data_IF_550245631002
#
_entry.id   IF_550245631002
#
_cell.length_a   1.000
_cell.length_b   1.000
_cell.length_c   1.000
_cell.angle_alpha   90.00
_cell.angle_beta   90.00
_cell.angle_gamma   90.00
#
_symmetry.space_group_name_H-M   'P 1'
#
loop_
_entity.id
_entity.type
_entity.pdbx_description
1 polymer ?
#
# COMPACT_ATOMS: atom_id res chain seq x y z
N UNK A 1 9.99 -6.48 13.95
CA UNK A 1 10.77 -7.69 12.67
C UNK A 1 10.99 -7.85 11.62
N UNK A 2 11.89 -8.49 11.58
CA UNK A 2 12.51 -8.11 10.07
C UNK A 2 12.48 -9.15 8.61
N UNK A 3 11.11 -9.68 8.97
CA UNK A 3 10.66 -10.33 7.78
C UNK A 3 9.05 -9.80 7.13
N UNK A 4 9.23 -9.27 6.32
CA UNK A 4 8.40 -8.56 5.76
C UNK A 4 6.67 -9.02 5.97
N UNK A 5 6.84 -10.59 5.39
CA UNK A 5 5.75 -11.33 5.52
C UNK A 5 4.86 -11.38 6.88
N UNK A 6 5.58 -11.35 7.94
CA UNK A 6 5.72 -11.06 9.12
C UNK A 6 4.80 -9.84 9.50
N UNK A 7 5.63 -9.31 9.52
CA UNK A 7 4.96 -7.46 9.44
C UNK A 7 4.15 -7.04 8.73
N UNK A 8 3.43 -7.70 7.72
CA UNK A 8 2.31 -7.17 6.93
C UNK A 8 1.54 -7.95 7.49
N UNK A 9 1.27 -8.95 7.98
CA UNK A 9 0.60 -9.65 8.69
C UNK A 9 -0.20 -8.56 9.78
N UNK A 10 0.42 -8.59 10.68
CA UNK A 10 0.05 -7.70 11.63
C UNK A 10 -0.05 -6.82 11.61
N UNK A 11 0.66 -5.53 10.64
CA UNK A 11 0.31 -4.69 9.97
C UNK A 11 -1.10 -4.43 9.54
N UNK A 12 -2.03 -5.74 9.05
CA UNK A 12 -3.54 -5.94 8.21
C UNK A 12 -4.46 -5.99 9.39
N UNK A 13 -3.88 -6.10 10.83
CA UNK A 13 -4.98 -7.05 11.79
C UNK A 13 -5.22 -5.55 12.26
N UNK A 14 -4.21 -5.30 12.86
CA UNK A 14 -3.69 -4.57 13.79
C UNK A 14 -3.70 -2.85 14.00
N UNK A 15 -5.14 -2.10 14.24
CA UNK A 15 -5.06 -0.14 13.42
C UNK A 15 -3.85 -0.05 14.39
N UNK A 16 -3.96 -0.03 15.79
CA UNK A 16 -2.64 1.00 16.31
C UNK A 16 -1.46 0.60 15.65
N UNK A 17 -1.17 -0.69 15.38
CA UNK A 17 -0.11 -1.02 14.89
C UNK A 17 0.20 -0.50 13.61
N UNK A 18 -0.51 -0.02 12.86
CA UNK A 18 -0.70 -0.13 11.16
C UNK A 18 -0.24 1.81 11.16
N UNK A 19 -1.08 2.45 12.27
CA UNK A 19 -1.05 3.70 12.53
C UNK A 19 0.52 4.08 12.57
N UNK A 20 0.95 3.22 13.56
CA UNK A 20 2.75 3.02 14.19
C UNK A 20 3.33 3.02 13.06
N UNK A 21 3.12 2.63 11.99
CA UNK A 21 4.37 1.94 11.82
C UNK A 21 4.05 2.77 9.50
N UNK A 22 2.79 3.73 9.71
CA UNK A 22 2.79 4.56 8.65
C UNK A 22 3.74 5.97 8.78
N UNK A 23 4.57 6.51 8.01
CA UNK A 23 4.92 7.58 7.60
C UNK A 23 4.02 8.99 7.38
N UNK A 24 4.21 9.47 8.37
CA UNK A 24 2.87 10.59 8.22
C UNK A 24 3.78 12.19 7.94
N UNK A 25 3.16 12.68 7.85
CA UNK A 25 2.04 12.93 6.90
C UNK A 25 2.07 11.95 5.32
N UNK A 26 1.28 10.77 5.14
CA UNK A 26 1.41 9.98 3.94
C UNK A 26 1.13 10.53 2.50
N UNK A 27 2.20 10.09 1.67
CA UNK A 27 2.32 10.73 0.46
C UNK A 27 1.12 9.75 -0.23
N UNK A 28 0.66 10.42 -1.15
CA UNK A 28 -0.21 9.20 -2.14
C UNK A 28 -0.06 10.37 -3.45
N UNK A 29 0.68 9.42 -4.14
CA UNK A 29 0.59 9.64 -5.62
C UNK A 29 -0.86 9.13 -6.28
N UNK A 30 -1.44 9.89 -7.14
CA UNK A 30 -2.13 9.14 -8.06
C UNK A 30 -2.43 9.81 -9.36
N UNK A 31 -2.97 8.83 -10.31
CA UNK A 31 -3.31 9.52 -11.70
C UNK A 31 -4.36 10.17 -11.53
N UNK A 32 -3.95 11.44 -11.78
CA UNK A 32 -5.48 12.09 -12.60
C UNK A 32 -5.79 12.63 -13.88
N UNK A 33 -7.16 11.66 -14.27
CA UNK A 33 -7.43 10.84 -15.89
C UNK A 33 -7.76 12.47 -16.54
N UNK A 34 -8.94 13.17 -15.64
CA UNK A 34 -9.01 14.51 -16.71
C UNK A 34 -8.13 15.38 -16.91
N UNK A 35 -6.82 15.53 -16.38
CA UNK A 35 -5.53 16.13 -16.48
C UNK A 35 -4.07 15.86 -16.91
N UNK A 36 -4.68 14.29 -17.18
CA UNK A 36 -3.62 13.74 -17.61
C UNK A 36 -2.24 13.85 -17.03
N UNK A 37 -2.28 13.60 -15.55
CA UNK A 37 -0.72 14.13 -15.21
C UNK A 37 -1.46 13.42 -13.85
N UNK A 38 -0.12 13.06 -13.27
CA UNK A 38 -0.12 12.48 -11.60
C UNK A 38 0.10 13.69 -10.92
N UNK A 39 -0.90 13.60 -9.76
CA UNK A 39 -1.13 14.52 -8.86
C UNK A 39 -0.92 13.65 -7.26
N UNK A 40 -0.33 14.57 -6.37
CA UNK A 40 0.32 14.48 -4.83
C UNK A 40 -0.28 15.10 -3.74
N UNK A 41 -1.25 14.05 -3.10
CA UNK A 41 -1.60 14.70 -1.39
C UNK A 41 -0.51 13.98 -0.48
N UNK A 42 -0.65 14.64 0.68
CA UNK A 42 -0.28 14.19 1.85
C UNK A 42 -1.51 14.00 2.61
N UNK A 43 -1.97 12.81 3.34
CA UNK A 43 -2.79 12.36 4.51
C UNK A 43 -2.24 12.42 5.91
N UNK A 44 -2.98 13.07 6.89
CA UNK A 44 -2.43 12.83 8.57
C UNK A 44 -2.84 11.56 8.89
N UNK A 45 -2.92 11.44 10.10
CA UNK A 45 -3.30 10.14 10.42
C UNK A 45 -4.72 10.25 11.47
N UNK A 46 -5.15 11.64 11.16
CA UNK A 46 -6.58 11.92 11.49
C UNK A 46 -7.44 11.58 10.24
N UNK A 47 -6.59 11.15 9.21
CA UNK A 47 -7.77 11.35 8.41
C UNK A 47 -7.27 9.78 7.51
N UNK A 48 -6.45 9.01 7.81
CA UNK A 48 -5.90 7.87 7.51
C UNK A 48 -6.83 6.56 7.78
N UNK A 49 -7.01 5.65 6.54
CA UNK A 49 -8.16 4.37 6.54
C UNK A 49 -7.46 3.31 6.61
N UNK A 50 -7.60 2.52 7.57
CA UNK A 50 -6.97 1.05 7.62
C UNK A 50 -6.85 0.51 6.48
N UNK A 51 -6.03 -0.59 6.20
CA UNK A 51 -5.57 -0.88 4.96
C UNK A 51 -5.87 -2.96 5.26
N UNK A 52 -6.34 -3.67 4.55
CA UNK A 52 -6.64 -4.97 4.57
C UNK A 52 -5.40 -5.59 4.26
N UNK A 53 -4.13 -6.01 3.79
CA UNK A 53 -3.79 -6.62 2.77
C UNK A 53 -3.85 -8.46 2.92
N UNK A 54 -4.43 -8.89 4.17
CA UNK A 54 -4.56 -10.16 4.50
C UNK A 54 -5.97 -10.74 3.69
N UNK A 55 -6.66 -10.10 3.15
CA UNK A 55 -7.51 -10.27 2.68
C UNK A 55 -8.05 -10.51 1.37
N UNK A 56 -8.24 -11.26 0.77
CA UNK A 56 -8.32 -11.57 -1.16
C UNK A 56 -9.97 -11.65 -1.08
N UNK A 57 -10.55 -10.39 -1.39
CA UNK A 57 -11.73 -10.39 -1.59
C UNK A 57 -11.98 -10.01 -3.24
N UNK A 58 -12.60 -10.78 -4.10
CA UNK A 58 -13.49 -10.09 -5.07
C UNK A 58 -14.76 -10.76 -4.85
N UNK A 59 -15.08 -9.59 -5.12
CA UNK A 59 -16.66 -9.46 -4.51
C UNK A 59 -17.48 -9.60 -6.04
N UNK A 60 -17.40 -9.47 -6.93
CA UNK A 60 -18.16 -9.63 -7.94
C UNK A 60 -17.05 -9.29 -9.83
N UNK A 61 -17.29 -9.90 -10.68
CA UNK A 61 -16.24 -10.04 -11.42
C UNK A 61 -15.54 -8.63 -12.23
N UNK A 62 -16.08 -7.83 -11.45
CA UNK A 62 -14.92 -6.19 -12.00
C UNK A 62 -14.79 -5.88 -10.59
N UNK A 63 -14.41 -6.53 -9.71
CA UNK A 63 -13.84 -5.80 -8.83
C UNK A 63 -12.49 -6.87 -8.03
N UNK A 64 -12.19 -7.66 -8.87
CA UNK A 64 -11.29 -8.88 -8.84
C UNK A 64 -9.88 -8.23 -9.23
N UNK A 65 -9.14 -8.57 -8.52
CA UNK A 65 -7.97 -7.87 -8.39
C UNK A 65 -6.81 -9.44 -7.73
N UNK A 66 -5.61 -9.14 -8.11
CA UNK A 66 -4.52 -10.26 -7.60
C UNK A 66 -3.35 -8.77 -6.97
N UNK A 67 -2.76 -9.20 -5.76
CA UNK A 67 -1.74 -9.00 -5.05
C UNK A 67 -0.45 -9.37 -4.81
N UNK A 68 0.41 -8.87 -5.02
CA UNK A 68 1.82 -9.88 -5.02
C UNK A 68 2.89 -8.62 -3.93
N UNK A 69 3.58 -9.28 -3.76
CA UNK A 69 4.42 -8.99 -2.56
C UNK A 69 6.24 -9.10 -3.49
N UNK A 70 6.61 -7.65 -3.31
CA UNK A 70 8.29 -7.62 -4.25
C UNK A 70 8.91 -7.07 -2.61
N UNK A 71 9.72 -7.59 -2.12
CA UNK A 71 10.95 -7.39 -1.30
C UNK A 71 11.93 -7.62 -1.81
N UNK A 72 12.98 -6.16 -1.54
CA UNK A 72 14.34 -6.14 -2.72
C UNK A 72 15.29 -7.30 -1.85
N UNK A 73 16.35 -7.34 -2.72
CA UNK A 73 17.00 -8.40 -2.32
C UNK A 73 18.54 -8.21 -0.70
N UNK A 74 18.43 -6.91 -0.77
CA UNK A 74 18.87 -6.40 0.70
C UNK A 74 17.98 -6.36 1.89
N UNK A 75 16.44 -6.89 1.70
CA UNK A 75 15.40 -6.60 2.31
C UNK A 75 15.12 -5.35 3.17
N UNK A 76 15.69 -4.13 2.32
CA UNK A 76 14.89 -2.33 3.00
C UNK A 76 14.12 -2.12 2.59
N UNK A 77 13.27 -2.49 1.42
CA UNK A 77 12.41 -1.93 0.51
C UNK A 77 11.55 -3.05 -0.16
N UNK A 78 10.06 -2.85 0.33
CA UNK A 78 9.14 -4.05 -0.25
C UNK A 78 8.34 -3.08 -0.62
N UNK A 79 7.09 -3.59 -2.24
CA UNK A 79 6.31 -3.21 -2.67
C UNK A 79 5.00 -3.89 -2.40
N UNK A 80 3.50 -4.13 -2.16
CA UNK A 80 2.25 -4.27 -2.25
C UNK A 80 1.86 -3.74 -3.42
N UNK A 81 1.75 -4.48 -4.90
CA UNK A 81 1.38 -4.41 -5.77
C UNK A 81 0.22 -4.99 -6.22
N UNK A 82 -0.73 -4.27 -6.86
CA UNK A 82 -2.67 -4.86 -6.60
C UNK A 82 -2.85 -4.12 -7.65
N UNK A 83 -2.96 -5.38 -8.70
CA UNK A 83 -3.59 -5.20 -10.36
C UNK A 83 -4.90 -5.93 -10.11
N UNK A 84 -5.54 -5.04 -10.76
CA UNK A 84 -7.00 -5.34 -11.34
C UNK A 84 -6.90 -6.64 -12.37
N UNK A 85 -7.83 -7.36 -12.20
CA UNK A 85 -8.16 -8.35 -13.45
C UNK A 85 -9.29 -7.71 -14.18
N UNK A 86 -9.29 -7.60 -15.43
CA UNK A 86 -9.57 -6.99 -16.74
C UNK A 86 -10.96 -5.90 -15.95
N UNK A 87 -10.10 -5.04 -15.17
CA UNK A 87 -10.48 -3.37 -14.76
C UNK A 87 -9.40 -2.33 -14.70
N UNK A 88 -9.22 -1.23 -14.36
CA UNK A 88 -8.53 -0.60 -14.28
C UNK A 88 -7.56 -0.55 -13.03
N UNK A 89 -7.77 -0.92 -12.12
CA UNK A 89 -6.96 -1.04 -10.87
C UNK A 89 -5.37 -1.22 -10.91
N UNK A 90 -4.63 -0.27 -10.16
CA UNK A 90 -3.21 -0.05 -10.50
C UNK A 90 -3.02 0.84 -8.76
N UNK A 91 -2.31 -0.39 -8.10
CA UNK A 91 -2.33 0.33 -6.81
C UNK A 91 -0.62 -0.03 -6.42
N UNK A 92 0.34 0.39 -5.87
CA UNK A 92 1.50 0.09 -5.41
C UNK A 92 1.54 0.60 -3.74
N UNK A 93 1.55 -0.12 -2.66
CA UNK A 93 2.20 0.44 -1.51
C UNK A 93 3.70 0.17 -1.26
N UNK A 94 3.99 1.22 -1.01
CA UNK A 94 5.65 1.33 -0.94
C UNK A 94 6.13 1.42 0.34
N UNK A 95 6.97 0.31 1.03
CA UNK A 95 7.06 0.36 2.33
C UNK A 95 9.09 0.09 2.36
N UNK A 96 9.22 0.96 3.71
CA UNK A 96 10.93 0.92 3.79
C UNK A 96 11.59 0.39 4.94
N UNK A 97 12.30 -0.14 4.87
CA UNK A 97 12.80 0.02 6.29
C UNK A 97 13.58 0.94 6.73
N UNK A 98 13.12 1.68 7.96
CA UNK A 98 13.82 3.15 8.44
C UNK A 98 14.19 2.81 10.31
N UNK A 99 15.18 2.96 10.19
CA UNK A 99 16.33 2.44 11.61
C UNK A 99 15.85 0.94 11.86
N UNK A 100 15.72 0.26 10.89
CA UNK A 100 15.60 -1.53 11.22
C UNK A 100 13.53 -1.72 11.43
N UNK A 101 13.07 -0.70 10.90
CA UNK A 101 11.73 -0.92 11.35
C UNK A 101 11.01 -0.56 9.79
N UNK A 102 10.32 -1.38 9.41
CA UNK A 102 8.96 -1.55 8.42
C UNK A 102 8.19 -0.31 8.59
N UNK A 103 8.39 0.78 7.65
CA UNK A 103 7.06 1.37 7.59
C UNK A 103 6.40 1.64 6.46
N UNK A 104 4.91 1.67 5.98
CA UNK A 104 4.41 2.40 4.83
C UNK A 104 4.93 3.75 4.68
N UNK A 105 5.59 3.82 3.63
CA UNK A 105 5.87 5.89 3.36
C UNK A 105 5.30 6.20 1.79
N UNK A 106 4.41 4.99 1.18
CA UNK A 106 3.93 6.17 0.26
C UNK A 106 3.13 4.95 -0.47
N UNK A 107 1.91 6.06 -1.23
CA UNK A 107 1.09 4.95 -2.13
C UNK A 107 0.86 5.27 -3.68
N UNK A 108 1.27 4.61 -4.92
CA UNK A 108 1.21 4.97 -5.72
C UNK A 108 -0.25 4.41 -6.47
N UNK A 109 -0.94 5.62 -7.16
CA UNK A 109 -2.46 4.73 -7.49
C UNK A 109 -2.36 5.18 -9.02
N UNK A 110 -2.33 4.23 -9.37
CA UNK A 110 -2.23 4.60 -11.66
C UNK A 110 -3.44 4.04 -12.31
N UNK A 111 -4.66 3.58 -10.97
CA UNK A 111 -5.78 2.97 -11.59
C UNK A 111 -6.52 4.34 -12.56
N UNK A 112 -6.87 3.88 -13.49
CA UNK A 112 -7.61 4.32 -14.69
C UNK A 112 -9.63 4.28 -14.40
#
# INVERSE_FOLDING_TARGET
DNNFNNFIDKFSIDSTFQVSRTKFPLKIKWYDIDNDRDSIIYKDSSSFELMDFGKKKSKGQYDQWEQKIVVDKNNTSATIEVRGIDNGIMVDYLFEKINGTWMLIEIDDSST
#
